data_IF_391360577597
#
_entry.id   IF_391360577597
#
_cell.length_a   1.000
_cell.length_b   1.000
_cell.length_c   1.000
_cell.angle_alpha   90.00
_cell.angle_beta   90.00
_cell.angle_gamma   90.00
#
_symmetry.space_group_name_H-M   'P 1'
#
loop_
_entity.id
_entity.type
_entity.pdbx_description
1 polymer ?
#
# COMPACT_ATOMS: atom_id res chain seq x y z
N UNK A 1 -16.92 -2.51 -1.71
CA UNK A 1 -16.01 -3.49 -2.23
C UNK A 1 -16.73 -5.02 -2.46
N UNK A 2 -17.90 -5.36 -3.64
CA UNK A 2 -18.62 -6.60 -3.45
C UNK A 2 -18.06 -7.73 -2.89
N UNK A 3 -16.53 -8.46 -3.41
CA UNK A 3 -15.73 -9.78 -2.81
C UNK A 3 -15.87 -9.38 -1.59
N UNK A 4 -15.30 -8.14 -1.23
CA UNK A 4 -14.92 -8.37 0.29
C UNK A 4 -15.79 -8.08 1.32
N UNK A 5 -17.29 -8.01 0.95
CA UNK A 5 -18.27 -8.06 1.82
C UNK A 5 -18.86 -9.69 1.51
N UNK A 6 -18.16 -10.53 0.85
CA UNK A 6 -18.87 -11.89 0.18
C UNK A 6 -17.97 -12.83 0.75
N UNK A 7 -16.95 -12.46 0.98
CA UNK A 7 -15.24 -13.22 1.24
C UNK A 7 -14.28 -12.26 2.34
N UNK A 8 -13.28 -13.15 2.70
CA UNK A 8 -11.92 -12.64 3.19
C UNK A 8 -11.17 -12.41 2.02
N UNK A 9 -10.59 -10.92 1.96
CA UNK A 9 -9.94 -10.39 1.07
C UNK A 9 -8.68 -9.71 1.88
N UNK A 10 -7.29 -9.96 0.85
CA UNK A 10 -6.40 -9.38 1.27
C UNK A 10 -6.39 -8.48 1.20
N UNK A 11 -4.90 -7.07 1.09
CA UNK A 11 -4.78 -6.34 0.11
C UNK A 11 -3.69 -6.19 -0.19
N UNK A 12 -3.08 -6.12 -1.62
CA UNK A 12 -1.78 -6.20 -1.60
C UNK A 12 -1.01 -5.18 -2.53
N UNK A 13 -0.59 -4.04 -1.99
CA UNK A 13 -0.32 -2.75 -2.44
C UNK A 13 1.08 -2.33 -2.96
N UNK A 14 1.58 -2.36 -4.19
CA UNK A 14 2.98 -1.99 -4.84
C UNK A 14 2.92 -0.32 -4.29
N UNK A 15 4.08 -0.32 -3.86
CA UNK A 15 4.41 1.19 -3.60
C UNK A 15 5.78 1.68 -4.14
N UNK A 16 5.59 2.56 -5.07
CA UNK A 16 7.47 2.56 -5.86
C UNK A 16 7.77 4.34 -5.76
N UNK A 17 8.82 4.72 -5.50
CA UNK A 17 8.64 6.35 -6.20
C UNK A 17 8.72 6.43 -7.23
N UNK A 18 8.18 7.87 -8.12
CA UNK A 18 8.12 8.14 -9.28
C UNK A 18 8.58 9.52 -9.55
N UNK A 19 9.79 9.77 -10.00
CA UNK A 19 10.54 10.76 -10.44
C UNK A 19 10.82 11.71 -9.03
N UNK A 20 11.51 10.25 -7.97
CA UNK A 20 12.38 10.77 -6.83
C UNK A 20 11.93 11.66 -5.77
N UNK A 21 10.27 11.57 -5.91
CA UNK A 21 8.82 12.18 -4.94
C UNK A 21 9.34 11.46 -3.98
N UNK A 22 9.57 10.59 -3.42
CA UNK A 22 8.86 9.00 -2.27
C UNK A 22 7.62 9.04 -2.27
N UNK A 23 6.74 9.22 -0.99
CA UNK A 23 5.78 8.81 -0.75
C UNK A 23 5.09 10.04 -0.35
N UNK A 24 4.87 10.76 -0.95
CA UNK A 24 4.09 12.08 -0.37
C UNK A 24 3.36 11.84 0.55
N UNK A 25 3.00 12.94 1.64
CA UNK A 25 1.96 13.07 2.54
C UNK A 25 0.53 12.97 2.04
N UNK A 26 0.20 13.46 0.95
CA UNK A 26 -0.88 13.77 -0.27
C UNK A 26 -1.45 12.36 -0.22
N UNK A 27 -0.88 11.48 -0.99
CA UNK A 27 -0.54 9.73 -1.28
C UNK A 27 -0.62 9.11 -0.37
N UNK A 28 -0.37 9.25 0.88
CA UNK A 28 -0.45 8.74 2.13
C UNK A 28 -1.62 8.57 2.94
N UNK A 29 -1.64 9.73 3.11
CA UNK A 29 -3.47 10.24 3.64
C UNK A 29 -4.66 9.93 2.58
N UNK A 30 -4.89 10.37 1.28
CA UNK A 30 -5.34 9.28 0.45
C UNK A 30 -5.49 8.43 0.38
N UNK A 31 -4.50 6.98 0.74
CA UNK A 31 -4.61 5.99 1.08
C UNK A 31 -5.24 4.88 2.24
N UNK A 32 -4.79 5.92 3.53
CA UNK A 32 -5.21 5.89 5.04
C UNK A 32 -7.01 6.08 4.72
N UNK A 33 -7.35 7.33 4.22
CA UNK A 33 -8.19 7.73 4.15
C UNK A 33 -9.08 6.86 3.32
N UNK A 34 -8.66 6.19 2.61
CA UNK A 34 -9.27 5.07 1.39
C UNK A 34 -9.59 3.85 2.75
N UNK A 35 -8.45 3.14 3.39
CA UNK A 35 -8.25 2.38 4.26
C UNK A 35 -9.35 2.62 5.69
N UNK A 36 -9.51 3.65 5.78
CA UNK A 36 -10.71 4.03 6.66
C UNK A 36 -12.39 3.67 6.61
N UNK A 37 -11.89 4.25 5.09
CA UNK A 37 -13.65 4.04 4.42
C UNK A 37 -14.05 2.41 4.22
N UNK A 38 -12.85 1.38 3.84
CA UNK A 38 -13.33 -0.02 3.82
C UNK A 38 -13.83 -0.28 5.70
N UNK A 39 -12.68 -0.04 6.49
CA UNK A 39 -13.24 -0.82 7.62
C UNK A 39 -14.96 -0.50 8.06
N UNK A 40 -15.19 0.72 7.81
CA UNK A 40 -16.35 1.49 7.85
C UNK A 40 -17.78 0.56 6.96
N UNK A 41 -16.82 -0.33 6.21
CA UNK A 41 -17.85 -0.38 5.04
C UNK A 41 -18.16 -1.99 5.88
N UNK A 42 -17.74 -2.36 6.69
CA UNK A 42 -17.63 -3.90 7.35
C UNK A 42 -17.27 -4.58 6.59
N UNK A 43 -16.22 -4.28 5.35
CA UNK A 43 -15.79 -5.36 4.78
C UNK A 43 -14.91 -6.61 5.11
N UNK A 44 -14.61 -7.68 5.17
CA UNK A 44 -13.44 -8.86 5.98
C UNK A 44 -12.19 -8.61 5.01
N UNK A 45 -11.31 -7.86 5.30
CA UNK A 45 -10.52 -7.08 5.44
C UNK A 45 -9.14 -7.50 6.55
N UNK A 46 -8.41 -8.16 6.21
CA UNK A 46 -7.76 -9.06 7.63
C UNK A 46 -6.40 -8.51 7.32
N UNK A 47 -5.97 -8.12 6.42
CA UNK A 47 -4.57 -7.82 5.90
C UNK A 47 -4.22 -7.30 5.12
N UNK A 48 -3.60 -6.68 4.92
CA UNK A 48 -2.51 -5.28 4.03
C UNK A 48 -1.57 -5.77 4.05
N UNK A 49 -0.63 -6.26 2.47
CA UNK A 49 0.71 -6.57 2.39
C UNK A 49 1.07 -5.17 1.60
N UNK A 50 2.58 -4.30 2.08
CA UNK A 50 3.01 -3.60 0.98
C UNK A 50 4.33 -4.44 0.40
N UNK A 51 4.31 -3.95 -0.46
CA UNK A 51 5.51 -4.05 -1.33
C UNK A 51 5.95 -3.10 -2.38
N UNK A 52 7.53 -3.43 -2.78
CA UNK A 52 8.28 -2.22 -3.96
C UNK A 52 8.16 -3.42 -5.15
N UNK A 53 8.41 -2.89 -6.06
CA UNK A 53 9.36 -2.84 -7.43
C UNK A 53 10.88 -3.80 -7.15
N UNK A 54 10.71 -5.49 -7.26
CA UNK A 54 11.63 -6.41 -7.64
C UNK A 54 11.82 -6.71 -8.45
N UNK A 55 11.29 -6.35 -9.90
CA UNK A 55 11.97 -6.34 -11.07
C UNK A 55 11.64 -5.10 -12.16
N UNK A 56 12.39 -4.86 -12.79
CA UNK A 56 12.53 -3.19 -13.45
C UNK A 56 11.67 -3.86 -14.55
N UNK A 57 10.71 -2.98 -14.56
CA UNK A 57 9.43 -2.81 -15.82
C UNK A 57 9.89 -2.72 -16.86
N UNK A 58 9.62 -3.17 -18.04
CA UNK A 58 10.19 -2.98 -19.48
C UNK A 58 9.34 -1.70 -20.55
N UNK A 59 8.62 -1.39 -19.47
CA UNK A 59 7.52 -0.16 -20.33
C UNK A 59 8.28 1.24 -20.29
N UNK A 60 8.00 1.99 -21.08
CA UNK A 60 8.98 3.69 -21.76
C UNK A 60 9.42 4.27 -20.31
N UNK A 61 8.16 4.05 -19.40
CA UNK A 61 8.50 4.92 -18.06
C UNK A 61 9.25 4.11 -17.27
N UNK A 62 9.69 2.98 -17.28
CA UNK A 62 10.39 2.33 -15.85
C UNK A 62 11.42 3.21 -15.34
N UNK A 63 12.32 4.10 -16.46
CA UNK A 63 12.91 4.94 -16.13
C UNK A 63 12.93 5.91 -15.21
N UNK A 64 11.37 5.97 -15.32
CA UNK A 64 11.03 7.01 -13.85
C UNK A 64 10.74 6.42 -12.47
N UNK A 65 10.67 4.96 -12.32
CA UNK A 65 10.38 4.14 -10.88
C UNK A 65 11.26 3.78 -10.31
N UNK A 66 11.17 4.08 -8.96
CA UNK A 66 12.17 3.73 -8.07
C UNK A 66 11.48 2.78 -7.23
N UNK A 67 12.42 2.10 -6.31
CA UNK A 67 12.05 1.01 -5.27
C UNK A 67 11.80 1.84 -4.27
N UNK A 68 10.83 1.72 -3.34
CA UNK A 68 11.00 2.75 -1.93
C UNK A 68 11.84 1.59 -1.17
N UNK A 69 12.64 2.03 0.10
CA UNK A 69 13.25 1.59 0.75
C UNK A 69 12.75 0.78 1.65
N UNK A 70 13.34 -0.40 2.82
CA UNK A 70 12.15 -1.10 3.57
C UNK A 70 11.76 0.06 4.62
N UNK A 71 12.92 0.93 5.41
CA UNK A 71 12.55 2.09 5.91
C UNK A 71 11.33 2.94 5.64
N UNK A 72 11.19 3.53 4.96
CA UNK A 72 9.69 4.00 4.20
C UNK A 72 8.60 3.19 4.01
N UNK A 73 8.33 1.81 3.67
CA UNK A 73 7.55 1.24 3.76
C UNK A 73 7.53 0.66 4.79
N UNK A 74 8.33 0.05 6.03
CA UNK A 74 7.75 -0.11 7.27
C UNK A 74 7.28 1.42 7.83
N UNK A 75 7.52 2.44 7.78
CA UNK A 75 6.77 3.28 8.86
C UNK A 75 5.56 3.83 8.20
N UNK A 76 5.34 3.75 6.89
CA UNK A 76 4.22 3.83 6.05
C UNK A 76 3.22 2.23 6.95
N UNK A 77 3.84 1.62 6.82
CA UNK A 77 3.13 -0.02 7.61
C UNK A 77 2.53 0.19 8.76
N UNK A 78 3.08 1.41 9.55
CA UNK A 78 3.00 1.34 10.82
C UNK A 78 1.48 2.46 11.21
N UNK A 79 2.22 3.44 10.31
CA UNK A 79 0.39 4.14 10.04
C UNK A 79 -0.56 3.62 9.75
N UNK A 80 -0.33 2.42 9.06
CA UNK A 80 -1.77 1.51 8.28
C UNK A 80 -2.45 0.79 9.17
N UNK A 81 -0.98 0.54 10.27
CA UNK A 81 -1.33 -0.72 11.56
C UNK A 81 -2.21 -0.17 12.57
N UNK A 82 -2.15 1.64 12.93
CA UNK A 82 -2.77 2.62 13.74
C UNK A 82 -4.47 2.21 13.29
N UNK A 83 -4.33 2.35 12.18
CA UNK A 83 -6.07 2.06 11.93
C UNK A 83 -6.68 0.43 12.27
N UNK A 84 -5.84 -0.38 12.57
CA UNK A 84 -6.12 -1.35 13.13
C UNK A 84 -6.07 -2.59 11.83
N UNK A 85 -5.32 -2.34 10.86
CA UNK A 85 -5.25 -3.65 10.50
C UNK A 85 -3.79 -4.50 10.63
N UNK A 86 -3.74 -6.12 10.01
CA UNK A 86 -2.83 -6.36 10.24
C UNK A 86 -1.67 -6.69 8.74
N UNK A 87 -0.47 -5.29 9.07
CA UNK A 87 0.34 -5.50 7.84
C UNK A 87 1.48 -6.10 7.83
N UNK A 88 1.36 -6.49 6.46
CA UNK A 88 3.15 -7.18 6.01
C UNK A 88 3.67 -6.36 5.12
N UNK A 89 5.32 -6.37 5.29
CA UNK A 89 5.83 -5.70 4.08
C UNK A 89 6.87 -7.04 3.34
N UNK A 90 7.13 -6.57 2.62
CA UNK A 90 7.98 -7.70 1.54
C UNK A 90 9.17 -6.59 0.46
N UNK A 91 10.09 -6.97 1.00
CA UNK A 91 11.25 -6.08 -0.21
C UNK A 91 12.05 -7.13 -1.03
#
# INVERSE_FOLDING_TARGET
>A
MLSAGLCTTKLQTCLFDIDKQGLTDKEKQAYLNMLRKIKKSGCNLPQVMLYTIARPSLQPEAPRLESLSAEILNAFADEIRLLGFDVKVSV
#
